data_IF_245783875128
#
_entry.id   IF_245783875128
#
_cell.length_a   1.000
_cell.length_b   1.000
_cell.length_c   1.000
_cell.angle_alpha   90.00
_cell.angle_beta   90.00
_cell.angle_gamma   90.00
#
_symmetry.space_group_name_H-M   'P 1'
#
loop_
_entity.id
_entity.type
_entity.pdbx_description
1 polymer ?
#
# COMPACT_ATOMS: atom_id res chain seq x y z
N UNK A 1 -57.36 -44.97 -12.64
CA UNK A 1 -58.08 -44.13 -13.32
C UNK A 1 -59.27 -43.43 -12.52
N UNK A 2 -58.92 -42.32 -12.58
CA UNK A 2 -60.22 -41.18 -12.37
C UNK A 2 -59.72 -39.73 -11.71
N UNK A 3 -60.13 -38.75 -12.72
CA UNK A 3 -59.73 -37.89 -13.35
C UNK A 3 -60.11 -36.69 -12.40
N UNK A 4 -59.21 -35.89 -12.10
CA UNK A 4 -60.05 -34.73 -11.77
C UNK A 4 -59.18 -33.33 -10.96
N UNK A 5 -58.51 -32.80 -12.53
CA UNK A 5 -58.00 -31.14 -12.10
C UNK A 5 -58.62 -29.79 -11.32
N UNK A 6 -57.84 -29.44 -10.28
CA UNK A 6 -58.58 -28.47 -9.93
C UNK A 6 -57.02 -27.65 -9.07
N UNK A 7 -56.86 -26.29 -10.46
CA UNK A 7 -55.56 -25.31 -9.75
C UNK A 7 -56.21 -24.46 -8.64
N UNK A 8 -55.25 -24.33 -7.52
CA UNK A 8 -55.36 -23.29 -7.30
C UNK A 8 -54.32 -22.40 -6.34
N UNK A 9 -54.38 -21.38 -8.01
CA UNK A 9 -53.81 -20.15 -7.47
C UNK A 9 -54.10 -19.46 -6.35
N UNK A 10 -53.56 -20.00 -5.44
CA UNK A 10 -52.92 -18.39 -4.65
C UNK A 10 -52.18 -17.63 -4.55
N UNK A 11 -52.04 -16.79 -5.25
CA UNK A 11 -51.47 -15.27 -5.44
C UNK A 11 -50.81 -14.92 -4.08
N UNK A 12 -50.09 -15.11 -3.04
CA UNK A 12 -49.81 -15.01 -2.06
C UNK A 12 -48.70 -13.81 -2.32
N UNK A 13 -49.32 -12.16 -2.67
CA UNK A 13 -48.55 -11.34 -2.87
C UNK A 13 -47.88 -11.24 -1.24
N UNK A 14 -46.02 -11.83 -1.34
CA UNK A 14 -45.42 -10.89 -0.68
C UNK A 14 -44.60 -9.85 -0.58
N UNK A 15 -45.20 -8.80 -0.12
CA UNK A 15 -44.52 -7.37 -0.03
C UNK A 15 -43.18 -7.13 0.01
N UNK A 16 -42.84 -6.69 -1.36
CA UNK A 16 -41.26 -6.58 -1.30
C UNK A 16 -41.22 -5.32 0.14
N UNK A 17 -40.79 -5.49 0.70
CA UNK A 17 -40.11 -4.45 1.82
C UNK A 17 -38.88 -4.87 1.10
N UNK A 18 -38.86 -3.16 0.07
CA UNK A 18 -37.93 -2.57 -0.65
C UNK A 18 -37.02 -1.91 0.44
N UNK A 19 -36.27 -2.48 1.57
CA UNK A 19 -35.49 -1.90 2.30
C UNK A 19 -34.67 -1.33 1.60
N UNK A 20 -34.50 -0.09 1.16
CA UNK A 20 -33.74 0.53 0.51
C UNK A 20 -32.50 0.85 1.43
N UNK A 21 -31.71 -0.20 1.44
CA UNK A 21 -30.10 -0.35 1.58
C UNK A 21 -29.79 0.90 0.67
N UNK A 22 -29.68 1.97 1.19
CA UNK A 22 -28.75 3.28 0.17
C UNK A 22 -27.61 2.83 1.38
N UNK A 23 -27.05 1.85 0.60
CA UNK A 23 -25.64 1.09 1.42
C UNK A 23 -24.74 2.66 1.62
N UNK A 24 -24.59 3.04 2.87
CA UNK A 24 -23.58 4.00 3.10
C UNK A 24 -22.13 3.34 2.28
N UNK A 25 -22.43 3.87 1.46
CA UNK A 25 -20.53 3.23 0.51
C UNK A 25 -19.76 4.77 0.55
N UNK A 26 -19.45 4.58 1.72
CA UNK A 26 -17.95 5.73 1.65
C UNK A 26 -17.41 5.79 0.54
N UNK A 27 -17.10 7.47 0.40
CA UNK A 27 -17.05 8.02 -0.75
C UNK A 27 -15.15 7.71 -0.62
N UNK A 28 -14.22 8.08 -2.04
CA UNK A 28 -13.40 7.60 -2.06
C UNK A 28 -12.37 8.43 -1.00
N UNK A 29 -12.66 9.59 -0.35
CA UNK A 29 -12.35 10.64 0.37
C UNK A 29 -12.31 10.22 1.81
N UNK A 30 -13.58 9.54 2.20
CA UNK A 30 -13.98 9.03 3.40
C UNK A 30 -12.97 8.02 3.56
N UNK A 31 -12.99 6.62 2.61
CA UNK A 31 -12.28 5.99 2.61
C UNK A 31 -10.59 5.87 2.89
N UNK A 32 -10.19 6.67 1.93
CA UNK A 32 -8.58 7.75 2.19
C UNK A 32 -8.49 8.10 4.04
N UNK A 33 -9.29 9.01 4.45
CA UNK A 33 -9.62 9.36 5.80
C UNK A 33 -8.82 8.39 6.75
N UNK A 34 -10.10 6.79 6.53
CA UNK A 34 -9.94 6.09 7.51
C UNK A 34 -8.62 5.34 6.88
N UNK A 35 -8.33 4.90 6.16
CA UNK A 35 -6.90 4.47 5.73
C UNK A 35 -5.83 4.82 5.98
N UNK A 36 -5.65 6.48 6.22
CA UNK A 36 -4.82 7.11 6.76
C UNK A 36 -4.72 7.21 8.24
N UNK A 37 -6.21 7.56 8.64
CA UNK A 37 -6.26 7.74 10.86
C UNK A 37 -5.81 6.16 11.04
N UNK A 38 -6.56 5.07 10.82
CA UNK A 38 -6.32 3.73 10.97
C UNK A 38 -4.76 2.96 10.54
N UNK A 39 -3.52 3.94 10.11
CA UNK A 39 -2.16 3.56 10.45
C UNK A 39 -1.36 3.48 9.22
N UNK A 40 -2.13 4.28 8.05
CA UNK A 40 -1.55 4.52 6.50
C UNK A 40 -0.65 5.53 7.45
N UNK A 41 -1.10 6.70 8.09
CA UNK A 41 0.46 7.15 8.19
C UNK A 41 1.59 6.93 8.62
N UNK A 42 1.57 5.89 9.95
CA UNK A 42 2.76 5.48 10.61
C UNK A 42 3.20 4.37 9.42
N UNK A 43 2.90 3.94 8.20
CA UNK A 43 3.39 3.21 6.87
C UNK A 43 4.37 3.93 6.24
N UNK A 44 3.87 5.57 5.82
CA UNK A 44 4.37 6.62 4.87
C UNK A 44 5.24 7.11 5.93
N UNK A 45 5.70 7.22 7.06
CA UNK A 45 6.41 7.27 8.22
C UNK A 45 7.62 6.97 7.99
N UNK A 46 7.24 5.18 8.24
CA UNK A 46 7.82 4.32 8.09
C UNK A 46 8.68 3.81 7.03
N UNK A 47 8.13 4.11 6.19
CA UNK A 47 8.69 4.36 4.50
C UNK A 47 9.80 5.31 4.53
N UNK A 48 9.32 6.52 4.74
CA UNK A 48 10.27 7.86 4.58
C UNK A 48 11.43 7.83 5.92
N UNK A 49 11.22 7.29 6.53
CA UNK A 49 12.30 7.39 7.70
C UNK A 49 13.22 6.30 7.54
N UNK A 50 12.55 4.54 7.24
CA UNK A 50 14.20 3.63 6.71
C UNK A 50 14.51 4.09 5.17
N UNK A 51 13.87 4.81 4.33
CA UNK A 51 14.71 4.92 3.25
C UNK A 51 15.87 6.05 3.05
N UNK A 52 15.36 7.17 4.07
CA UNK A 52 16.26 7.87 4.67
C UNK A 52 17.31 7.44 5.54
N UNK A 53 17.26 6.34 6.21
CA UNK A 53 18.31 5.97 7.18
C UNK A 53 19.29 4.91 5.66
N UNK A 54 18.53 4.39 4.98
CA UNK A 54 19.41 3.92 3.99
C UNK A 54 20.39 4.67 3.14
N UNK A 55 19.10 5.92 2.89
CA UNK A 55 20.57 7.08 2.26
C UNK A 55 21.45 7.65 2.80
N UNK A 56 21.04 7.51 4.21
CA UNK A 56 22.20 8.30 5.31
C UNK A 56 23.05 7.06 5.52
N UNK A 57 23.14 5.52 5.53
CA UNK A 57 24.15 4.25 5.47
C UNK A 57 24.87 4.69 4.70
N UNK A 58 24.72 4.88 3.15
CA UNK A 58 25.39 5.17 2.18
C UNK A 58 26.61 5.50 1.92
N UNK A 59 26.91 6.24 3.20
CA UNK A 59 29.06 6.68 3.34
C UNK A 59 29.33 5.80 4.21
N UNK A 60 28.67 4.88 5.07
CA UNK A 60 29.03 4.11 6.08
C UNK A 60 29.50 2.66 5.73
N UNK A 61 30.07 2.02 6.70
CA UNK A 61 30.77 0.58 6.51
C UNK A 61 29.75 -0.36 6.11
N UNK A 62 30.01 -1.43 5.32
CA UNK A 62 28.93 -2.59 5.10
C UNK A 62 27.86 -3.17 5.95
N UNK A 63 28.30 -3.08 7.25
CA UNK A 63 27.13 -3.82 7.85
C UNK A 63 25.61 -2.58 8.61
N UNK A 64 26.44 -1.56 8.72
CA UNK A 64 25.45 -0.31 8.61
C UNK A 64 24.09 -0.50 7.35
N UNK A 65 24.74 -0.44 6.12
CA UNK A 65 24.39 -0.62 4.68
C UNK A 65 23.20 -1.62 4.94
N UNK A 66 23.54 -2.95 5.33
CA UNK A 66 22.86 -4.37 5.02
C UNK A 66 21.30 -3.78 6.10
N UNK A 67 21.78 -3.44 7.35
CA UNK A 67 21.02 -3.07 8.74
C UNK A 67 20.09 -2.22 8.13
N UNK A 68 20.25 -1.00 7.31
CA UNK A 68 19.40 -0.20 6.81
C UNK A 68 18.46 -0.49 5.89
N UNK A 69 19.36 -1.83 5.06
CA UNK A 69 18.16 -1.98 4.02
C UNK A 69 17.52 -3.20 4.60
N UNK A 70 17.53 -3.92 5.40
CA UNK A 70 16.68 -4.78 6.20
C UNK A 70 16.07 -3.96 6.58
N UNK A 71 15.55 -3.24 7.42
CA UNK A 71 14.74 -2.34 8.09
C UNK A 71 13.94 -1.44 6.80
N UNK A 72 14.22 -0.99 5.61
CA UNK A 72 13.57 -1.23 4.79
C UNK A 72 13.06 -1.66 3.87
N UNK A 73 13.16 -3.27 4.06
CA UNK A 73 12.53 -4.21 3.42
C UNK A 73 11.61 -4.70 4.82
N UNK A 74 11.59 -4.69 5.98
CA UNK A 74 10.33 -4.51 6.94
C UNK A 74 9.38 -3.67 6.60
N UNK A 75 9.76 -2.46 6.48
CA UNK A 75 8.89 -1.24 6.13
C UNK A 75 7.85 -1.85 5.18
N UNK A 76 8.62 -2.07 4.08
CA UNK A 76 7.76 -2.54 2.92
C UNK A 76 6.59 -3.95 3.21
N UNK A 77 7.43 -4.81 3.76
CA UNK A 77 6.84 -5.81 4.10
C UNK A 77 5.16 -5.15 4.84
N UNK A 78 5.08 -4.36 5.64
CA UNK A 78 4.22 -4.01 6.77
C UNK A 78 3.44 -2.71 5.82
N UNK A 79 3.78 -2.00 4.93
CA UNK A 79 3.22 -1.46 3.94
C UNK A 79 2.22 -2.30 3.13
N UNK A 80 2.78 -2.94 2.49
CA UNK A 80 2.09 -4.06 1.67
C UNK A 80 1.08 -4.71 1.69
N UNK A 81 1.34 -5.25 3.19
CA UNK A 81 0.18 -5.84 4.16
C UNK A 81 -0.78 -5.19 4.49
N UNK A 82 -0.60 -3.83 5.13
CA UNK A 82 -1.54 -2.62 5.10
C UNK A 82 -2.57 -2.36 4.07
N UNK A 83 -1.93 -2.39 2.95
CA UNK A 83 -2.56 -2.03 1.07
C UNK A 83 -2.11 -0.72 1.16
N UNK A 84 -2.74 -0.45 -0.55
CA UNK A 84 -2.78 0.44 -0.85
C UNK A 84 -3.86 1.19 -0.64
N UNK A 85 -3.55 2.57 -0.41
CA UNK A 85 -4.13 3.95 0.10
C UNK A 85 -5.07 4.04 -0.88
N UNK A 86 -6.21 4.42 -0.66
CA UNK A 86 -7.39 4.51 -1.95
C UNK A 86 -7.70 5.95 -2.31
N UNK A 87 -6.50 6.59 -2.75
CA UNK A 87 -6.85 7.34 -4.02
C UNK A 87 -6.07 7.00 -5.42
N UNK A 88 -6.99 7.35 -6.18
CA UNK A 88 -6.66 6.68 -7.71
C UNK A 88 -5.48 7.57 -8.18
N UNK A 89 -4.76 8.82 -7.60
CA UNK A 89 -3.57 9.65 -7.95
C UNK A 89 -2.39 8.99 -7.14
N UNK A 90 -2.61 8.97 -6.09
CA UNK A 90 -1.30 8.08 -5.31
C UNK A 90 -1.18 6.25 -5.67
N UNK A 91 -2.25 5.93 -5.47
CA UNK A 91 -2.00 4.03 -6.04
C UNK A 91 -0.53 3.50 -6.99
N UNK A 92 -0.66 4.74 -7.87
CA UNK A 92 0.70 3.87 -9.06
C UNK A 92 1.75 3.94 -8.35
N UNK A 93 2.14 5.59 -8.12
CA UNK A 93 3.48 5.82 -7.12
C UNK A 93 3.74 4.85 -5.71
N UNK A 94 2.75 4.60 -5.19
CA UNK A 94 2.47 3.73 -4.21
C UNK A 94 3.19 2.43 -4.35
N UNK A 95 2.66 1.85 -5.18
CA UNK A 95 3.05 0.45 -5.70
C UNK A 95 4.29 0.70 -6.52
N UNK A 96 4.92 1.65 -6.94
CA UNK A 96 6.05 1.98 -8.18
C UNK A 96 6.91 2.09 -6.74
N UNK A 97 7.25 2.98 -5.93
CA UNK A 97 8.05 3.27 -4.87
C UNK A 97 8.16 1.72 -4.00
N UNK A 98 7.12 0.99 -3.57
CA UNK A 98 7.18 -0.08 -2.70
C UNK A 98 8.46 -0.76 -3.66
N UNK A 99 7.53 -1.56 -4.85
CA UNK A 99 8.73 -2.11 -5.46
C UNK A 99 10.44 -1.83 -5.75
N UNK A 100 10.40 -0.83 -6.29
CA UNK A 100 11.45 -0.43 -6.32
C UNK A 100 12.44 0.03 -4.81
N UNK A 101 11.71 -0.13 -3.87
CA UNK A 101 12.32 -0.09 -2.58
C UNK A 101 12.80 -1.54 -1.77
N UNK A 102 11.80 -2.64 -2.41
CA UNK A 102 12.24 -4.28 -2.47
C UNK A 102 13.34 -4.56 -3.01
N UNK A 103 13.08 -4.02 -4.60
CA UNK A 103 14.26 -4.38 -5.07
C UNK A 103 15.55 -4.22 -4.88
N UNK A 104 15.62 -2.71 -4.80
CA UNK A 104 16.72 -2.00 -4.32
C UNK A 104 17.39 -2.34 -3.13
N UNK A 105 16.18 -2.61 -2.18
CA UNK A 105 17.13 -2.92 -0.63
C UNK A 105 17.49 -4.49 -0.60
N UNK A 106 17.09 -5.70 -1.54
CA UNK A 106 16.90 -6.80 -1.97
C UNK A 106 18.86 -6.81 -2.53
N UNK A 107 18.71 -6.46 -3.47
CA UNK A 107 20.47 -5.72 -3.99
C UNK A 107 21.39 -5.22 -2.66
N UNK A 108 20.83 -4.64 -1.67
CA UNK A 108 21.75 -3.99 -1.07
C UNK A 108 22.33 -4.89 -0.31
N UNK A 109 21.21 -5.50 0.58
CA UNK A 109 21.42 -6.99 1.11
C UNK A 109 22.15 -8.12 0.74
N UNK A 110 22.03 -8.35 -0.62
CA UNK A 110 22.82 -9.33 -1.43
C UNK A 110 24.15 -9.18 -1.42
N UNK A 111 24.42 -7.83 -2.07
CA UNK A 111 25.80 -6.62 -2.24
C UNK A 111 26.42 -7.16 -0.84
N UNK A 112 26.30 -6.27 0.31
CA UNK A 112 26.45 -6.65 1.43
C UNK A 112 27.09 -8.04 1.89
N UNK A 113 26.22 -8.49 1.49
CA UNK A 113 26.47 -10.36 1.72
C UNK A 113 27.92 -11.04 1.64
N UNK A 114 27.91 -10.63 0.00
CA UNK A 114 29.10 -11.25 -1.21
C UNK A 114 30.24 -10.26 -0.84
N UNK A 115 30.52 -9.24 -0.01
CA UNK A 115 31.26 -8.13 -0.12
C UNK A 115 31.04 -7.78 -1.62
N UNK A 116 29.96 -7.10 -2.34
CA UNK A 116 29.84 -6.83 -3.83
C UNK A 116 29.40 -5.32 -3.56
N UNK A 117 30.54 -4.53 -3.20
CA UNK A 117 30.14 -3.02 -3.48
C UNK A 117 29.40 -1.91 -4.90
N UNK A 118 30.19 -2.91 -5.72
CA UNK A 118 29.25 -2.36 -6.75
C UNK A 118 27.88 -2.37 -6.68
N UNK A 119 27.44 -3.99 -6.43
CA UNK A 119 26.01 -4.25 -6.30
C UNK A 119 24.93 -3.51 -5.14
N UNK A 120 25.87 -3.43 -4.17
CA UNK A 120 25.36 -2.26 -2.72
C UNK A 120 25.01 -1.26 -3.25
N UNK A 121 25.93 -0.50 -4.10
CA UNK A 121 25.64 0.55 -4.34
C UNK A 121 24.67 1.37 -5.37
N UNK A 122 24.48 -0.03 -6.23
CA UNK A 122 23.28 0.14 -6.73
C UNK A 122 21.81 0.01 -6.55
N UNK A 123 22.09 -1.37 -5.41
CA UNK A 123 20.60 -1.12 -4.74
C UNK A 123 20.63 -0.24 -4.08
N UNK A 124 21.10 0.63 -3.73
CA UNK A 124 21.26 2.20 -2.62
C UNK A 124 20.81 3.14 -3.40
N UNK A 125 21.10 2.99 -4.86
CA UNK A 125 20.51 4.19 -5.60
C UNK A 125 19.69 4.01 -6.15
N UNK A 126 19.48 2.49 -6.05
CA UNK A 126 17.63 2.33 -6.61
C UNK A 126 16.64 2.73 -5.27
N UNK A 127 16.84 2.51 -3.81
CA UNK A 127 16.31 3.13 -3.14
C UNK A 127 15.94 4.45 -2.80
N UNK A 128 17.14 5.35 -3.38
CA UNK A 128 17.40 7.15 -2.94
C UNK A 128 16.49 7.35 -4.73
N UNK A 129 16.51 6.55 -5.75
CA UNK A 129 15.25 6.98 -6.97
C UNK A 129 14.30 7.23 -5.91
N UNK A 130 13.48 5.49 -5.44
CA UNK A 130 12.45 5.14 -5.11
C UNK A 130 11.66 6.30 -3.46
N UNK A 131 12.36 7.02 -3.17
CA UNK A 131 12.24 8.03 -1.96
C UNK A 131 11.35 9.47 -2.77
N UNK A 132 12.11 9.71 -4.27
CA UNK A 132 11.31 10.21 -4.65
C UNK A 132 9.83 10.33 -5.24
N UNK A 133 9.56 8.87 -5.41
CA UNK A 133 8.52 8.31 -6.25
C UNK A 133 7.37 7.99 -5.25
N UNK A 134 7.91 7.95 -3.54
CA UNK A 134 6.95 7.58 -2.63
C UNK A 134 6.87 9.39 -1.90
N UNK A 135 7.96 10.38 -2.13
CA UNK A 135 7.81 11.70 -1.59
C UNK A 135 6.01 11.84 -2.64
N UNK A 136 6.27 11.90 -4.39
CA UNK A 136 4.95 11.93 -4.83
C UNK A 136 3.48 11.25 -4.72
N UNK A 137 4.17 9.94 -4.46
CA UNK A 137 3.02 9.75 -3.35
C UNK A 137 1.92 9.98 -2.20
N UNK A 138 3.17 10.52 -1.27
CA UNK A 138 2.31 10.90 -0.33
C UNK A 138 1.80 12.36 -0.21
N UNK A 139 2.54 12.92 -1.30
CA UNK A 139 1.87 14.20 -1.66
C UNK A 139 0.53 13.93 -2.27
N UNK A 140 0.23 13.30 -3.65
CA UNK A 140 -1.32 13.00 -3.70
C UNK A 140 -2.40 12.55 -2.47
N UNK A 141 -1.69 11.85 -1.83
CA UNK A 141 -2.49 11.13 -0.77
C UNK A 141 -2.85 12.78 0.06
N UNK A 142 -2.13 13.48 0.44
CA UNK A 142 -2.09 14.89 1.71
C UNK A 142 -3.19 15.79 0.30
N UNK A 143 -2.92 15.83 -0.85
CA UNK A 143 -4.01 16.68 -1.51
C UNK A 143 -5.50 16.30 -1.24
N UNK A 144 -5.53 15.21 -1.62
CA UNK A 144 -6.93 13.97 -1.82
C UNK A 144 -7.46 14.13 -0.42
N UNK A 145 -6.54 14.12 0.79
CA UNK A 145 -7.10 14.44 2.15
C UNK A 145 -7.53 15.83 2.45
N UNK A 146 -6.98 16.99 1.81
CA UNK A 146 -7.32 18.46 2.39
C UNK A 146 -8.62 18.59 1.25
N UNK A 147 -8.72 18.12 -0.13
CA UNK A 147 -10.04 18.47 -0.95
C UNK A 147 -11.35 18.26 -0.46
N UNK A 148 -11.03 17.51 0.96
CA UNK A 148 -12.46 17.16 1.43
C UNK A 148 -13.47 18.19 1.60
#
# INVERSE_FOLDING_TARGET
>A
MLFGVRLLTVATATVAAGVLLVGCSSTPAEKLEDWWSSGGDDRVKALSDSSSNVNTASMQVMDDKRTACQQLLAAVADAEKYGTPPSEKAKGFWAEALTDFEHGSNECVAGVGQKDEPRTNEGIREVQRAIGILASAVSMIRIDLEAK
#
